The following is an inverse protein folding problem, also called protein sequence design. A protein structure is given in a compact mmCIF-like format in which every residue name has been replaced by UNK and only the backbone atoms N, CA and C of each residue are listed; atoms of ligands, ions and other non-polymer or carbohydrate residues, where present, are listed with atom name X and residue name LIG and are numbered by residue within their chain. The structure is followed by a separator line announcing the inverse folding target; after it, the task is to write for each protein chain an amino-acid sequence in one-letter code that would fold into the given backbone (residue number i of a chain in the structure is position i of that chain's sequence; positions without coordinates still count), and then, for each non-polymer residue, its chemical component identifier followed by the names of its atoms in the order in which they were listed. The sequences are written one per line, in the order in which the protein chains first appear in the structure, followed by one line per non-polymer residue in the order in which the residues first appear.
data_IF_624871319086
#
_entry.id   IF_624871319086
#
_cell.length_a   1.000
_cell.length_b   1.000
_cell.length_c   1.000
_cell.angle_alpha   90.00
_cell.angle_beta   90.00
_cell.angle_gamma   90.00
#
_symmetry.space_group_name_H-M   'P 1'
#
loop_
_entity.id
_entity.type
_entity.pdbx_description
1 polymer ?
#
# COMPACT_ATOMS: atom_id res chain seq x y z
N UNK A 1 27.87 -18.24 19.49
CA UNK A 1 27.05 -17.85 20.59
C UNK A 1 25.99 -18.86 20.81
N UNK A 2 25.63 -19.21 21.79
CA UNK A 2 25.09 -20.68 22.45
C UNK A 2 23.58 -20.03 22.33
N UNK A 3 22.54 -20.99 22.39
CA UNK A 3 20.96 -20.78 22.20
C UNK A 3 20.64 -20.17 23.48
N UNK A 4 21.22 -20.31 24.94
CA UNK A 4 20.49 -19.42 26.16
C UNK A 4 21.41 -18.21 26.14
N UNK A 5 22.36 -17.90 25.64
CA UNK A 5 23.37 -16.14 24.97
C UNK A 5 21.94 -15.93 24.28
N UNK A 6 22.02 -16.43 23.08
CA UNK A 6 20.83 -15.84 22.31
C UNK A 6 19.17 -15.49 23.13
N UNK A 7 19.26 -16.62 23.53
CA UNK A 7 17.86 -16.33 24.48
C UNK A 7 17.64 -15.04 25.61
N UNK A 8 18.64 -14.84 26.54
CA UNK A 8 18.89 -14.19 27.18
C UNK A 8 19.04 -12.73 26.22
N UNK A 9 19.75 -12.56 25.57
CA UNK A 9 20.17 -11.18 24.65
C UNK A 9 18.55 -11.24 24.20
N UNK A 10 17.40 -11.78 23.58
CA UNK A 10 16.29 -11.63 22.94
C UNK A 10 15.33 -11.04 23.69
N UNK A 11 15.47 -12.29 25.43
CA UNK A 11 14.44 -11.50 26.41
C UNK A 11 14.58 -10.00 27.25
N UNK A 12 16.08 -9.54 26.65
CA UNK A 12 16.50 -8.29 27.36
C UNK A 12 15.91 -7.04 26.17
N UNK A 13 15.90 -7.64 25.09
CA UNK A 13 14.86 -6.71 23.83
C UNK A 13 13.72 -6.84 23.92
N UNK A 14 12.85 -7.76 24.25
CA UNK A 14 11.37 -7.87 24.42
C UNK A 14 11.29 -6.98 26.06
N UNK A 15 11.97 -7.31 27.04
CA UNK A 15 11.47 -6.65 28.82
C UNK A 15 11.92 -4.82 28.35
N UNK A 16 13.08 -4.47 27.60
CA UNK A 16 13.51 -3.12 27.48
C UNK A 16 12.25 -2.20 26.48
N UNK A 17 11.34 -3.15 25.90
CA UNK A 17 10.10 -2.74 25.40
C UNK A 17 8.92 -2.79 26.20
N UNK A 18 8.82 -3.58 27.66
CA UNK A 18 7.70 -3.14 28.50
C UNK A 18 8.49 -1.94 29.74
N UNK A 19 9.60 -1.68 29.75
CA UNK A 19 10.16 0.13 30.66
C UNK A 19 10.28 0.80 29.74
N UNK A 20 9.61 0.89 28.57
CA UNK A 20 9.74 2.56 27.96
C UNK A 20 9.04 3.66 28.86
N UNK A 21 8.27 2.80 29.80
CA UNK A 21 7.43 4.01 30.60
C UNK A 21 8.39 4.13 31.82
N UNK A 22 8.94 6.07 31.64
CA UNK A 22 9.97 6.39 33.19
C UNK A 22 10.75 5.26 33.38
N UNK A 23 11.67 5.22 34.04
CA UNK A 23 12.44 5.21 35.20
C UNK A 23 11.64 5.66 36.47
N UNK A 24 11.33 5.04 37.32
CA UNK A 24 11.62 5.59 38.62
C UNK A 24 12.81 5.82 38.96
N UNK A 25 13.01 7.08 38.77
CA UNK A 25 14.04 7.99 39.94
C UNK A 25 14.27 7.20 40.86
N UNK A 26 15.76 6.44 41.16
CA UNK A 26 16.90 5.64 42.34
C UNK A 26 15.60 4.95 43.48
N UNK A 27 15.95 3.46 42.87
CA UNK A 27 15.46 3.18 44.01
C UNK A 27 16.56 1.88 43.75
N UNK A 28 17.78 1.75 44.37
CA UNK A 28 18.80 0.59 44.99
C UNK A 28 18.04 -0.53 45.65
N UNK A 29 17.39 -1.48 44.58
CA UNK A 29 17.48 -2.76 45.54
C UNK A 29 18.21 -4.07 44.30
N UNK A 30 18.65 -5.24 45.33
CA UNK A 30 19.43 -6.16 44.36
C UNK A 30 18.54 -7.67 43.72
N UNK A 31 18.53 -7.37 42.64
CA UNK A 31 18.77 -9.26 41.76
C UNK A 31 19.54 -9.32 41.56
N UNK A 32 20.21 -9.87 42.50
CA UNK A 32 21.80 -10.33 41.39
C UNK A 32 21.78 -11.74 40.86
N UNK A 33 21.61 -11.67 39.45
CA UNK A 33 21.81 -12.96 38.75
C UNK A 33 23.18 -13.39 38.89
N UNK A 34 23.47 -14.49 39.51
CA UNK A 34 24.74 -14.98 39.65
C UNK A 34 25.42 -15.51 38.33
N UNK A 35 26.04 -14.23 37.48
CA UNK A 35 27.00 -15.06 36.48
C UNK A 35 27.65 -16.23 36.89
N UNK A 36 27.41 -17.45 36.54
CA UNK A 36 28.34 -18.59 36.35
C UNK A 36 29.36 -17.76 35.45
N UNK A 37 30.97 -17.94 35.95
CA UNK A 37 31.92 -17.91 35.37
C UNK A 37 32.12 -17.86 33.49
N UNK A 38 32.87 -16.60 33.42
CA UNK A 38 33.83 -16.18 32.66
C UNK A 38 33.80 -15.67 31.06
N UNK A 39 32.22 -14.73 30.89
CA UNK A 39 31.81 -14.18 30.20
C UNK A 39 32.00 -12.61 30.54
N UNK A 40 32.76 -11.58 29.64
CA UNK A 40 32.76 -10.56 29.86
C UNK A 40 31.17 -10.27 29.51
N UNK A 41 30.29 -9.17 29.81
CA UNK A 41 29.04 -8.34 29.59
C UNK A 41 29.04 -8.17 28.18
N UNK A 42 28.51 -8.51 27.30
CA UNK A 42 28.77 -7.94 25.73
C UNK A 42 28.38 -6.40 25.81
N UNK A 43 27.89 -5.96 27.01
CA UNK A 43 27.28 -4.48 27.00
C UNK A 43 28.16 -3.59 28.01
N UNK A 44 29.28 -4.03 28.36
CA UNK A 44 30.35 -3.32 29.59
C UNK A 44 31.14 -2.01 28.78
N UNK A 45 31.37 -1.66 27.63
CA UNK A 45 31.58 -0.39 27.03
C UNK A 45 30.38 0.58 27.14
N UNK A 46 30.84 1.56 27.97
CA UNK A 46 30.21 2.93 28.62
C UNK A 46 29.72 3.79 27.31
N UNK A 47 28.84 3.36 26.38
CA UNK A 47 28.00 4.11 25.95
C UNK A 47 26.57 4.24 26.06
N UNK A 48 26.04 5.77 26.56
CA UNK A 48 24.75 5.91 27.31
C UNK A 48 23.58 4.85 26.58
N UNK A 49 22.89 4.72 27.90
CA UNK A 49 21.57 3.89 27.51
C UNK A 49 20.39 4.89 26.68
N UNK A 50 20.33 4.82 25.28
CA UNK A 50 19.73 5.88 24.82
C UNK A 50 18.15 5.13 24.88
N UNK A 51 16.89 5.63 24.66
CA UNK A 51 16.13 5.59 24.56
C UNK A 51 15.40 4.97 23.37
N UNK A 52 15.64 3.19 23.20
CA UNK A 52 15.37 2.35 21.61
C UNK A 52 14.02 2.74 21.11
N UNK A 53 13.93 3.10 19.85
CA UNK A 53 12.26 3.20 19.14
C UNK A 53 12.04 1.65 18.72
N UNK A 54 11.21 1.60 18.56
CA UNK A 54 10.68 0.38 18.31
C UNK A 54 11.31 -0.66 16.56
N UNK A 55 12.01 0.20 16.45
CA UNK A 55 12.48 -0.05 14.83
C UNK A 55 14.10 -0.60 15.04
N UNK A 56 14.46 0.30 16.32
CA UNK A 56 15.93 -0.73 16.33
C UNK A 56 15.90 -1.36 17.21
N UNK A 57 14.78 -1.79 18.19
CA UNK A 57 15.13 -3.46 18.35
C UNK A 57 14.63 -4.42 17.74
N UNK A 58 13.95 -4.13 16.37
CA UNK A 58 13.98 -5.24 15.21
C UNK A 58 15.00 -4.77 14.77
N UNK A 59 15.97 -3.52 14.04
CA UNK A 59 17.15 -4.00 13.36
C UNK A 59 18.09 -5.09 14.38
N UNK A 60 17.85 -4.90 15.92
CA UNK A 60 19.05 -5.52 16.19
C UNK A 60 18.05 -7.30 16.76
N UNK A 61 17.09 -7.61 16.55
CA UNK A 61 16.68 -8.67 16.44
C UNK A 61 17.34 -9.12 14.95
N UNK A 62 17.31 -8.62 14.05
CA UNK A 62 17.57 -9.44 12.27
C UNK A 62 19.08 -9.62 12.58
N UNK A 63 19.77 -8.71 13.26
CA UNK A 63 21.65 -8.34 13.87
C UNK A 63 21.59 -9.81 13.85
N UNK A 64 20.95 -10.05 15.23
CA UNK A 64 21.49 -11.17 15.72
C UNK A 64 21.14 -12.64 15.20
N UNK A 65 20.25 -12.15 14.08
CA UNK A 65 19.14 -13.89 13.46
C UNK A 65 19.87 -13.96 12.31
N UNK A 66 20.78 -13.03 11.85
CA UNK A 66 21.79 -12.87 10.85
C UNK A 66 23.60 -13.09 11.00
N UNK A 67 23.50 -13.08 12.37
CA UNK A 67 24.89 -13.92 13.01
C UNK A 67 24.89 -15.12 12.70
N UNK A 68 26.80 -15.17 12.07
CA UNK A 68 27.38 -16.68 11.80
C UNK A 68 26.84 -17.34 12.32
N UNK A 69 25.54 -18.32 12.48
CA UNK A 69 25.03 -19.44 13.79
C UNK A 69 24.42 -20.24 12.65
N UNK A 70 24.39 -21.60 13.08
CA UNK A 70 23.81 -22.79 12.60
C UNK A 70 22.79 -22.47 12.33
N UNK A 71 22.05 -23.14 11.19
CA UNK A 71 20.50 -23.12 10.53
C UNK A 71 19.55 -23.74 11.69
N UNK A 72 20.17 -24.59 12.54
CA UNK A 72 19.20 -25.04 13.56
C UNK A 72 18.85 -24.13 14.78
N UNK A 73 19.68 -23.20 14.81
CA UNK A 73 20.22 -22.07 15.67
C UNK A 73 18.73 -21.11 15.12
N UNK A 74 19.21 -21.01 14.11
CA UNK A 74 18.21 -20.04 13.41
C UNK A 74 16.85 -20.72 13.58
N UNK A 75 16.25 -21.65 13.28
CA UNK A 75 15.26 -22.30 14.04
C UNK A 75 14.49 -22.01 15.30
N UNK A 76 15.66 -22.38 16.10
CA UNK A 76 14.95 -22.47 17.56
C UNK A 76 14.76 -20.92 17.78
N UNK A 77 15.80 -19.53 17.42
CA UNK A 77 15.62 -18.34 17.23
C UNK A 77 14.54 -18.22 16.78
N UNK A 78 14.05 -18.65 15.72
CA UNK A 78 12.25 -18.15 15.08
C UNK A 78 11.37 -18.72 16.17
N UNK A 79 11.69 -19.83 16.68
CA UNK A 79 10.32 -20.59 17.32
C UNK A 79 10.29 -19.74 18.72
N UNK A 80 11.79 -19.01 19.42
CA UNK A 80 11.35 -18.24 20.42
C UNK A 80 10.83 -16.85 20.47
N UNK A 81 11.02 -16.16 19.14
CA UNK A 81 10.59 -15.25 18.80
C UNK A 81 8.87 -15.07 18.35
N UNK A 82 8.56 -16.05 17.84
CA UNK A 82 7.74 -16.22 17.39
C UNK A 82 6.56 -16.66 18.35
N UNK A 83 7.23 -17.52 19.23
CA UNK A 83 6.04 -17.81 20.56
C UNK A 83 5.90 -16.57 21.36
N UNK A 84 6.70 -15.22 21.45
CA UNK A 84 6.43 -14.01 22.08
C UNK A 84 5.13 -13.27 21.40
N UNK A 85 4.80 -13.85 20.11
CA UNK A 85 3.40 -12.84 19.37
C UNK A 85 2.32 -12.94 19.98
N UNK A 86 2.31 -13.99 20.93
CA UNK A 86 1.45 -14.17 21.84
C UNK A 86 0.88 -12.86 23.31
N UNK A 87 1.64 -12.25 22.99
CA UNK A 87 1.92 -11.32 24.26
C UNK A 87 1.72 -9.93 22.92
N UNK A 88 0.88 -9.12 23.46
CA UNK A 88 0.17 -7.80 22.66
C UNK A 88 1.44 -6.55 22.34
N UNK A 89 2.47 -6.50 23.67
CA UNK A 89 3.76 -5.70 24.11
C UNK A 89 4.36 -5.85 22.79
N UNK A 90 4.50 -7.70 22.43
CA UNK A 90 5.59 -7.76 21.64
C UNK A 90 5.05 -8.28 20.40
N UNK A 91 3.89 -8.15 20.20
CA UNK A 91 3.15 -8.63 18.70
C UNK A 91 3.32 -7.86 17.65
N UNK A 92 3.83 -6.07 17.54
CA UNK A 92 4.51 -5.52 16.54
C UNK A 92 5.93 -5.93 16.01
N UNK A 93 6.51 -5.73 17.09
CA UNK A 93 8.11 -6.11 16.97
C UNK A 93 8.06 -7.99 16.45
N UNK A 94 7.23 -8.79 16.90
CA UNK A 94 7.55 -9.78 16.42
C UNK A 94 7.13 -9.97 14.68
N UNK A 95 5.59 -9.14 14.48
CA UNK A 95 5.12 -9.40 13.38
C UNK A 95 6.39 -8.57 12.09
N UNK A 96 6.92 -7.52 12.79
CA UNK A 96 7.73 -6.51 12.11
C UNK A 96 9.08 -7.16 11.45
N UNK A 97 9.59 -8.13 12.65
CA UNK A 97 10.85 -9.06 12.11
C UNK A 97 10.23 -10.34 11.42
N UNK A 98 9.21 -11.11 11.69
CA UNK A 98 8.94 -11.94 10.71
C UNK A 98 8.59 -11.30 9.36
N UNK A 99 8.21 -10.56 9.09
CA UNK A 99 7.80 -9.58 7.41
C UNK A 99 9.06 -9.20 6.89
N UNK A 100 10.08 -8.89 7.78
CA UNK A 100 11.51 -7.98 6.97
C UNK A 100 12.32 -9.67 6.68
N UNK A 101 11.84 -10.88 7.51
CA UNK A 101 12.51 -12.30 7.21
C UNK A 101 11.41 -13.15 6.47
N UNK A 102 10.43 -12.50 5.52
CA UNK A 102 9.07 -12.85 4.90
C UNK A 102 8.84 -14.18 5.27
N UNK A 103 8.76 -14.70 6.76
CA UNK A 103 8.18 -15.56 6.96
C UNK A 103 6.97 -15.67 7.36
N UNK A 104 6.25 -15.50 5.98
CA UNK A 104 4.34 -15.02 6.06
C UNK A 104 3.77 -16.50 6.50
N UNK A 105 4.44 -17.63 6.35
CA UNK A 105 4.25 -19.33 6.56
C UNK A 105 3.84 -19.00 8.99
N UNK A 106 4.96 -18.90 9.06
CA UNK A 106 5.18 -18.39 10.65
C UNK A 106 4.26 -17.55 10.95
N UNK A 107 4.13 -16.97 10.14
CA UNK A 107 3.17 -15.55 11.01
C UNK A 107 1.97 -15.82 10.65
N UNK A 108 1.27 -16.68 9.77
CA UNK A 108 -0.07 -16.91 9.71
C UNK A 108 -0.29 -18.10 10.31
N UNK A 109 0.44 -19.52 10.69
CA UNK A 109 0.76 -20.45 11.61
C UNK A 109 0.15 -20.26 13.08
N UNK A 110 0.83 -19.01 13.59
CA UNK A 110 0.50 -18.20 14.72
C UNK A 110 -0.75 -17.36 14.56
N UNK A 111 -1.14 -16.64 13.97
CA UNK A 111 -2.40 -15.96 13.76
C UNK A 111 -3.61 -17.23 13.77
N UNK A 112 -3.73 -18.32 13.30
CA UNK A 112 -4.29 -19.28 12.97
C UNK A 112 -4.36 -19.95 13.76
N UNK A 113 -3.32 -20.23 15.17
CA UNK A 113 -3.70 -21.23 16.13
C UNK A 113 -5.30 -20.65 17.04
N UNK A 114 -5.56 -21.66 17.54
CA UNK A 114 -6.89 -21.93 18.43
C UNK A 114 -6.89 -21.00 19.26
N UNK A 115 -6.15 -20.13 19.81
CA UNK A 115 -6.24 -18.62 20.25
C UNK A 115 -6.37 -17.63 20.20
N UNK A 116 -6.65 -17.77 18.58
CA UNK A 116 -6.85 -16.92 17.80
C UNK A 116 -8.51 -17.04 16.94
N UNK A 117 -8.68 -18.34 16.99
CA UNK A 117 -9.86 -19.19 16.05
C UNK A 117 -11.23 -18.25 16.77
N UNK A 118 -11.40 -18.82 18.19
CA UNK A 118 -11.90 -17.47 19.45
C UNK A 118 -12.54 -16.20 19.10
N UNK A 119 -11.94 -16.06 18.02
CA UNK A 119 -12.40 -14.71 17.39
C UNK A 119 -12.90 -14.17 16.14
N UNK A 120 -13.43 -15.39 15.84
CA UNK A 120 -13.89 -15.48 13.91
C UNK A 120 -14.26 -14.24 13.70
N UNK A 121 -15.18 -13.10 14.36
CA UNK A 121 -15.49 -12.15 13.55
C UNK A 121 -14.93 -10.88 13.23
N UNK A 122 -13.58 -11.08 14.17
CA UNK A 122 -12.72 -10.37 14.46
C UNK A 122 -11.36 -10.57 13.26
N UNK A 123 -10.97 -11.67 13.24
CA UNK A 123 -10.05 -11.68 12.41
C UNK A 123 -9.79 -10.98 10.98
N UNK A 124 -10.95 -10.70 9.93
CA UNK A 124 -10.86 -9.68 9.34
C UNK A 124 -10.68 -8.34 9.93
N UNK A 125 -11.00 -8.03 11.13
CA UNK A 125 -10.65 -6.23 11.90
C UNK A 125 -9.34 -6.36 12.07
N UNK A 126 -8.78 -7.41 12.89
CA UNK A 126 -7.29 -7.83 13.13
C UNK A 126 -6.29 -7.77 11.79
N UNK A 127 -6.73 -8.37 10.89
CA UNK A 127 -5.88 -8.37 9.74
C UNK A 127 -6.06 -6.67 9.03
N UNK A 128 -7.30 -6.18 8.76
CA UNK A 128 -7.28 -4.65 8.21
C UNK A 128 -6.68 -3.62 9.15
N UNK A 129 -6.98 -3.44 10.82
CA UNK A 129 -5.95 -2.87 11.64
C UNK A 129 -4.73 -3.09 11.24
N UNK A 130 -3.88 -4.72 11.07
CA UNK A 130 -2.91 -5.33 10.95
C UNK A 130 -2.24 -4.97 9.32
N UNK A 131 -3.15 -4.59 8.20
CA UNK A 131 -2.69 -4.18 6.89
C UNK A 131 -2.09 -2.98 7.11
N UNK A 132 -3.18 -2.21 7.83
CA UNK A 132 -3.26 -0.30 8.17
C UNK A 132 -1.78 -0.44 9.17
N UNK A 133 -1.33 -1.08 9.58
CA UNK A 133 0.03 -1.05 10.55
C UNK A 133 1.30 -1.80 9.47
N UNK A 134 1.25 -2.14 9.23
CA UNK A 134 2.39 -2.84 8.04
C UNK A 134 2.29 -1.79 6.83
N UNK A 135 1.26 -0.91 6.50
CA UNK A 135 1.56 -0.21 5.63
C UNK A 135 2.75 0.84 6.03
N UNK A 136 3.01 0.86 7.37
CA UNK A 136 3.65 2.31 7.88
C UNK A 136 3.13 3.40 8.02
N UNK A 137 1.82 3.38 7.16
CA UNK A 137 1.06 4.60 7.03
C UNK A 137 0.58 5.58 8.30
N UNK A 138 0.57 4.84 9.30
CA UNK A 138 -0.32 5.50 10.45
C UNK A 138 0.54 6.60 11.16
N UNK A 139 2.18 6.96 10.36
CA UNK A 139 2.83 7.67 11.26
C UNK A 139 2.56 9.49 10.51
N UNK A 140 1.77 9.40 9.57
CA UNK A 140 1.18 10.86 8.85
C UNK A 140 -0.04 10.91 9.74
N UNK A 141 -0.03 10.43 11.61
CA UNK A 141 -1.91 10.76 11.50
C UNK A 141 -1.70 11.86 12.96
N UNK A 142 -3.24 12.44 12.72
CA UNK A 142 -3.17 13.57 13.76
C UNK A 142 -3.07 13.05 15.79
N UNK A 143 -2.14 13.84 16.24
CA UNK A 143 -1.77 13.01 17.36
C UNK A 143 -2.80 12.68 18.23
N UNK A 144 -4.22 13.51 17.99
CA UNK A 144 -5.43 12.49 19.16
C UNK A 144 -5.73 11.62 18.43
N UNK A 145 -6.01 11.33 17.20
CA UNK A 145 -5.95 10.10 16.79
C UNK A 145 -5.27 9.07 17.15
N UNK A 146 -3.90 8.86 17.01
CA UNK A 146 -2.69 8.35 17.73
C UNK A 146 -3.34 7.92 19.47
N UNK A 147 -3.34 8.70 19.83
CA UNK A 147 -3.87 8.82 21.21
C UNK A 147 -4.85 7.89 21.57
N UNK A 148 -5.61 8.16 20.79
CA UNK A 148 -7.25 7.28 20.84
C UNK A 148 -6.99 5.84 20.20
N UNK A 149 -5.78 5.60 19.36
CA UNK A 149 -6.03 4.56 18.72
C UNK A 149 -4.88 3.63 20.21
N UNK A 150 -3.94 4.32 20.85
CA UNK A 150 -3.03 3.73 21.52
C UNK A 150 -4.25 2.71 23.00
N UNK A 151 -4.79 4.44 22.83
CA UNK A 151 -5.63 3.67 24.08
C UNK A 151 -7.20 2.57 23.77
N UNK A 152 -7.55 2.47 22.88
CA UNK A 152 -8.52 1.25 22.57
C UNK A 152 -7.26 -0.25 22.73
N UNK A 153 -6.00 0.21 21.79
CA UNK A 153 -5.41 -1.15 21.97
C UNK A 153 -5.14 -1.39 23.32
N UNK A 154 -4.53 -0.40 24.12
CA UNK A 154 -4.54 -0.46 25.64
C UNK A 154 -5.66 -1.56 26.35
N UNK A 155 -6.51 -0.87 26.35
CA UNK A 155 -8.28 -1.76 26.95
C UNK A 155 -7.94 -2.81 26.58
N UNK A 156 -8.04 -3.22 25.00
CA UNK A 156 -8.23 -4.36 24.34
C UNK A 156 -6.84 -5.73 25.14
N UNK A 157 -5.75 -4.99 25.73
CA UNK A 157 -5.11 -6.21 26.39
C UNK A 157 -4.88 -6.20 27.33
N UNK A 158 -6.08 -4.71 27.89
CA UNK A 158 -5.96 -5.39 29.62
C UNK A 158 -7.38 -6.30 29.93
N UNK A 159 -7.98 -6.53 28.88
CA UNK A 159 -9.35 -7.58 28.69
C UNK A 159 -8.77 -9.00 28.22
N UNK A 160 -8.08 -9.27 27.36
CA UNK A 160 -7.25 -9.97 27.16
C UNK A 160 -6.47 -10.94 28.13
N UNK A 161 -5.99 -10.13 28.97
CA UNK A 161 -4.81 -10.56 30.04
C UNK A 161 -5.94 -11.12 31.30
N UNK A 162 -7.59 -10.32 31.68
CA UNK A 162 -8.02 -10.62 32.70
C UNK A 162 -9.14 -11.91 32.29
N UNK A 163 -8.71 -13.00 32.21
CA UNK A 163 -9.10 -14.74 32.34
C UNK A 163 -9.26 -14.82 33.51
N UNK A 164 -10.00 -15.62 33.59
CA UNK A 164 -9.95 -16.41 35.21
C UNK A 164 -9.51 -17.64 34.70
N UNK A 165 -8.34 -18.02 35.66
CA UNK A 165 -8.51 -19.57 35.48
C UNK A 165 -9.39 -20.50 35.65
N UNK A 166 -9.93 -21.43 35.05
CA UNK A 166 -10.92 -22.53 35.14
C UNK A 166 -12.08 -22.01 34.56
N UNK A 167 -12.91 -22.08 33.00
CA UNK A 167 -13.75 -22.56 32.42
C UNK A 167 -14.88 -22.19 32.60
N UNK A 168 -15.24 -21.09 33.17
CA UNK A 168 -16.41 -20.25 33.23
C UNK A 168 -16.60 -19.20 32.26
N UNK A 169 -17.24 -19.52 31.82
CA UNK A 169 -17.55 -18.25 30.36
C UNK A 169 -17.28 -16.82 31.19
N UNK A 170 -16.83 -16.21 30.23
CA UNK A 170 -16.73 -14.43 30.45
C UNK A 170 -18.08 -14.01 31.24
N UNK A 171 -18.39 -13.43 31.95
CA UNK A 171 -19.39 -12.52 32.18
C UNK A 171 -20.06 -11.53 31.21
N UNK A 172 -21.19 -11.80 31.16
CA UNK A 172 -21.79 -10.62 30.02
C UNK A 172 -21.24 -9.24 30.07
N UNK A 173 -21.31 -9.04 31.25
CA UNK A 173 -20.25 -6.89 31.14
C UNK A 173 -18.92 -7.01 30.29
N UNK A 174 -18.29 -8.07 30.11
CA UNK A 174 -16.91 -8.02 29.90
C UNK A 174 -16.69 -8.42 28.36
N UNK A 175 -17.62 -9.52 27.75
CA UNK A 175 -17.90 -9.44 26.76
C UNK A 175 -18.60 -8.37 26.06
N UNK A 176 -19.03 -7.44 26.53
CA UNK A 176 -19.77 -6.16 26.10
C UNK A 176 -19.05 -5.29 25.87
N UNK A 177 -17.99 -4.92 26.89
CA UNK A 177 -17.07 -4.18 26.94
C UNK A 177 -16.11 -4.34 25.81
N UNK A 178 -15.73 -4.98 25.72
CA UNK A 178 -14.55 -5.93 24.76
C UNK A 178 -15.12 -5.44 23.53
N UNK A 179 -16.46 -5.76 22.72
CA UNK A 179 -17.11 -5.77 21.97
C UNK A 179 -17.03 -4.19 21.59
N UNK A 180 -17.51 -3.25 22.13
CA UNK A 180 -17.52 -1.45 22.26
C UNK A 180 -16.51 -1.44 22.16
N UNK A 181 -15.11 -1.90 22.26
CA UNK A 181 -13.63 -1.09 22.50
C UNK A 181 -13.26 -1.71 21.06
N UNK A 182 -13.65 -2.53 19.91
CA UNK A 182 -13.71 -3.25 18.91
C UNK A 182 -14.22 -2.72 17.68
N UNK A 183 -15.45 -2.22 18.30
CA UNK A 183 -16.37 -1.23 17.71
C UNK A 183 -15.77 0.05 17.49
N UNK A 184 -15.78 0.47 18.60
CA UNK A 184 -14.75 1.75 18.19
C UNK A 184 -13.27 2.19 17.99
N UNK A 185 -12.57 0.58 17.78
CA UNK A 185 -11.52 0.65 17.17
C UNK A 185 -11.49 0.66 15.09
N UNK A 186 -12.45 -0.16 14.96
CA UNK A 186 -13.41 -0.42 13.68
C UNK A 186 -13.41 1.37 13.42
N UNK A 187 -14.74 1.88 14.10
CA UNK A 187 -14.86 3.17 13.52
C UNK A 187 -13.88 4.04 13.52
N UNK A 188 -12.46 4.29 14.48
CA UNK A 188 -11.67 5.07 14.28
C UNK A 188 -10.67 4.64 13.15
N UNK A 189 -10.49 3.80 13.16
CA UNK A 189 -9.74 3.13 11.18
C UNK A 189 -10.59 3.68 10.44
N UNK A 190 -11.84 3.36 9.89
CA UNK A 190 -12.54 3.95 9.08
C UNK A 190 -12.29 5.46 8.84
N UNK A 191 -12.30 6.41 10.08
CA UNK A 191 -12.64 7.76 9.96
C UNK A 191 -11.29 7.98 9.58
N UNK A 192 -10.19 7.71 9.95
CA UNK A 192 -8.70 8.09 9.60
C UNK A 192 -8.44 7.63 8.05
N UNK A 193 -9.12 6.59 7.26
CA UNK A 193 -9.13 6.22 5.91
C UNK A 193 -9.94 7.08 5.35
N UNK A 194 -11.06 7.64 6.14
CA UNK A 194 -12.22 8.74 5.36
C UNK A 194 -11.13 10.45 5.35
N UNK A 195 -10.72 10.58 6.61
CA UNK A 195 -9.93 11.78 6.26
C UNK A 195 -8.86 11.91 5.10
N UNK A 196 -8.14 10.90 5.26
CA UNK A 196 -7.02 10.59 4.45
C UNK A 196 -7.69 10.29 3.12
N UNK A 197 -8.57 9.94 2.45
CA UNK A 197 -9.00 10.18 1.54
C UNK A 197 -9.74 11.22 1.11
N UNK A 198 -10.25 11.81 2.35
CA UNK A 198 -10.47 13.59 1.82
C UNK A 198 -9.22 14.57 1.44
N UNK A 199 -8.15 14.06 2.36
CA UNK A 199 -6.83 14.81 2.42
C UNK A 199 -6.56 14.40 1.18
N UNK A 200 -6.05 13.27 0.46
CA UNK A 200 -6.11 12.90 -0.99
C UNK A 200 -6.74 13.21 -2.53
N UNK A 201 -8.06 13.33 -2.14
CA UNK A 201 -9.17 13.88 -3.07
C UNK A 201 -9.19 15.23 -2.90
N UNK A 202 -8.89 16.50 -1.77
CA UNK A 202 -8.64 18.06 -1.91
C UNK A 202 -7.43 18.09 -2.35
N UNK A 203 -6.19 16.98 -2.61
CA UNK A 203 -5.04 17.29 -2.84
C UNK A 203 -5.37 16.72 -4.42
N UNK A 204 -6.06 16.34 -4.67
CA UNK A 204 -6.23 16.10 -6.16
C UNK A 204 -5.13 14.73 -6.39
N UNK A 205 -4.79 13.68 -5.60
CA UNK A 205 -4.40 12.32 -5.84
C UNK A 205 -4.75 11.79 -5.70
N UNK A 206 -5.54 10.43 -6.81
CA UNK A 206 -5.77 9.37 -6.99
C UNK A 206 -5.09 8.52 -7.48
N UNK A 207 -4.53 7.72 -6.04
CA UNK A 207 -3.29 6.63 -6.02
C UNK A 207 -3.40 5.89 -7.67
N UNK A 208 -4.97 5.05 -7.81
CA UNK A 208 -4.90 4.43 -8.78
C UNK A 208 -4.79 4.98 -10.23
N UNK A 209 -5.28 5.87 -10.31
CA UNK A 209 -4.77 6.82 -11.68
C UNK A 209 -3.29 7.18 -11.80
N UNK A 210 -2.96 7.58 -10.82
CA UNK A 210 -1.12 7.97 -10.36
C UNK A 210 -0.68 6.33 -10.62
N UNK A 211 -0.86 5.37 -10.49
CA UNK A 211 -0.12 3.88 -10.99
C UNK A 211 -0.92 3.70 -12.30
N UNK A 212 -1.45 3.72 -12.82
CA UNK A 212 -1.82 3.79 -14.20
C UNK A 212 -1.48 4.67 -15.45
N UNK A 213 -1.02 6.34 -14.97
CA UNK A 213 -0.10 7.00 -15.44
C UNK A 213 1.12 6.48 -15.69
N UNK A 214 1.78 6.01 -14.65
CA UNK A 214 2.95 5.80 -14.53
C UNK A 214 3.33 4.26 -15.46
N UNK A 215 2.09 3.07 -15.33
CA UNK A 215 1.73 2.43 -16.50
C UNK A 215 1.94 2.32 -17.45
N UNK A 216 1.33 3.06 -18.06
CA UNK A 216 0.73 4.18 -19.35
C UNK A 216 2.61 4.78 -19.87
N UNK A 217 2.95 5.82 -18.93
CA UNK A 217 4.18 6.37 -19.43
C UNK A 217 5.30 4.91 -19.61
N UNK A 218 4.89 3.72 -18.97
CA UNK A 218 6.00 2.58 -19.22
C UNK A 218 6.22 2.50 -20.78
N UNK A 219 4.48 1.56 -20.97
CA UNK A 219 4.15 1.43 -22.41
C UNK A 219 4.70 2.19 -23.13
N UNK A 220 4.44 3.06 -23.07
CA UNK A 220 5.33 4.26 -24.24
C UNK A 220 6.80 3.68 -24.46
N UNK A 221 7.38 3.83 -23.61
CA UNK A 221 8.91 3.72 -23.39
C UNK A 221 9.47 2.30 -23.71
N UNK A 222 7.86 1.27 -23.73
CA UNK A 222 8.50 -0.15 -23.97
C UNK A 222 8.20 -0.18 -25.37
N UNK A 223 7.33 0.23 -25.97
CA UNK A 223 6.84 0.27 -27.26
C UNK A 223 7.32 0.88 -28.07
N UNK A 224 8.56 1.66 -27.52
CA UNK A 224 9.74 2.55 -28.62
C UNK A 224 8.57 3.65 -29.00
N UNK A 225 7.49 4.22 -28.65
CA UNK A 225 6.71 5.11 -28.83
C UNK A 225 8.05 6.97 -28.72
N UNK A 226 7.28 7.50 -29.14
CA UNK A 226 8.03 8.88 -29.23
C UNK A 226 7.92 9.27 -27.82
N UNK A 227 9.08 9.84 -26.92
CA UNK A 227 9.11 10.34 -25.66
C UNK A 227 8.43 12.29 -25.41
N UNK A 228 8.14 12.76 -26.39
CA UNK A 228 7.52 13.60 -26.28
C UNK A 228 5.68 13.38 -25.71
N UNK A 229 5.32 11.72 -25.92
CA UNK A 229 4.24 11.40 -25.82
C UNK A 229 4.16 12.07 -23.66
N UNK A 230 5.53 11.20 -23.20
CA UNK A 230 5.53 11.21 -21.45
C UNK A 230 5.38 12.87 -21.71
N UNK A 231 6.14 13.52 -22.30
CA UNK A 231 6.43 15.35 -22.05
C UNK A 231 4.89 15.38 -22.09
N UNK A 232 4.06 15.33 -23.01
CA UNK A 232 3.00 16.39 -22.86
C UNK A 232 2.19 15.61 -21.65
N UNK A 233 1.96 14.28 -21.08
CA UNK A 233 1.55 13.72 -20.31
C UNK A 233 2.20 14.68 -18.76
N UNK A 234 3.52 14.68 -18.01
CA UNK A 234 3.91 15.81 -17.25
C UNK A 234 3.37 17.00 -17.27
N UNK A 235 3.59 17.18 -18.72
CA UNK A 235 3.20 18.98 -18.83
C UNK A 235 1.34 19.10 -18.59
N UNK A 236 0.68 18.20 -18.51
CA UNK A 236 -0.86 18.24 -18.26
C UNK A 236 -1.14 17.95 -16.79
N UNK A 237 -0.03 16.99 -16.00
CA UNK A 237 -0.32 17.17 -14.39
C UNK A 237 0.16 18.27 -13.74
N UNK A 238 0.91 18.71 -14.20
CA UNK A 238 1.87 19.92 -14.20
C UNK A 238 1.31 21.61 -14.48
N UNK A 239 0.33 21.31 -14.90
CA UNK A 239 -0.59 22.45 -15.60
C UNK A 239 -1.92 22.34 -14.40
N UNK A 240 -2.21 20.78 -14.66
CA UNK A 240 -3.44 20.41 -13.00
C UNK A 240 -2.96 20.83 -11.94
N UNK A 241 -2.10 20.34 -11.40
CA UNK A 241 -1.66 20.87 -10.01
C UNK A 241 -0.93 22.54 -9.66
N UNK A 242 -0.59 23.30 -10.71
CA UNK A 242 0.14 24.57 -10.59
C UNK A 242 -0.85 25.98 -10.52
N UNK A 243 -2.42 25.31 -11.09
CA UNK A 243 -3.18 26.26 -11.40
C UNK A 243 -4.39 26.27 -10.65
N UNK A 244 -5.16 27.35 -9.78
CA UNK A 244 -5.96 27.45 -9.00
C UNK A 244 -7.35 27.06 -9.95
N UNK A 245 -8.66 26.85 -9.43
CA UNK A 245 -9.74 26.87 -9.78
C UNK A 245 -9.97 27.74 -11.04
N UNK A 246 -9.77 29.05 -10.48
CA UNK A 246 -10.35 30.43 -11.15
C UNK A 246 -8.94 30.56 -12.38
N UNK A 247 -7.86 29.84 -12.15
CA UNK A 247 -6.58 30.41 -13.37
C UNK A 247 -6.55 28.77 -14.28
N UNK A 248 -7.28 27.83 -13.96
CA UNK A 248 -7.53 26.37 -14.83
C UNK A 248 -8.12 26.71 -15.92
N UNK A 249 -7.34 27.02 -17.19
CA UNK A 249 -7.35 26.99 -18.83
C UNK A 249 -7.95 25.81 -19.03
N UNK A 250 -9.47 25.24 -18.85
CA UNK A 250 -9.78 23.64 -19.00
C UNK A 250 -9.45 23.28 -20.71
N UNK A 251 -10.16 24.42 -21.61
CA UNK A 251 -10.03 24.38 -23.06
C UNK A 251 -8.47 24.16 -23.40
N UNK A 252 -7.52 24.79 -23.12
CA UNK A 252 -6.22 24.71 -23.10
C UNK A 252 -5.94 23.04 -22.84
N UNK A 253 -5.92 22.86 -21.77
CA UNK A 253 -5.97 21.72 -21.31
C UNK A 253 -6.17 20.28 -22.07
N UNK A 254 -7.82 20.61 -22.47
CA UNK A 254 -8.08 19.56 -23.16
C UNK A 254 -7.67 19.27 -24.27
N UNK A 255 -7.51 20.69 -24.96
CA UNK A 255 -6.59 20.23 -26.43
C UNK A 255 -5.30 19.44 -26.11
N UNK A 256 -4.34 19.70 -25.08
CA UNK A 256 -3.35 19.39 -24.87
C UNK A 256 -3.55 17.70 -24.58
N UNK A 257 -4.89 17.50 -23.86
CA UNK A 257 -5.13 16.12 -23.65
C UNK A 257 -5.47 15.60 -25.61
N UNK A 258 -6.29 16.23 -25.98
CA UNK A 258 -6.35 15.43 -27.45
C UNK A 258 -5.25 15.68 -28.50
N UNK A 259 -4.34 16.26 -28.31
CA UNK A 259 -3.18 16.08 -28.87
C UNK A 259 -2.75 14.83 -28.56
N UNK A 260 -2.37 14.76 -27.26
CA UNK A 260 -1.73 13.16 -26.89
C UNK A 260 -2.22 12.30 -27.14
N UNK A 261 -4.16 12.16 -26.35
CA UNK A 261 -4.63 10.95 -27.56
C UNK A 261 -4.27 10.56 -28.91
N UNK A 262 -5.04 12.00 -29.80
CA UNK A 262 -4.40 11.53 -31.14
C UNK A 262 -2.54 10.79 -31.43
N UNK A 263 -2.09 11.12 -30.98
CA UNK A 263 -0.85 11.18 -31.34
C UNK A 263 -0.31 9.67 -31.37
N UNK A 264 -1.18 9.22 -29.28
CA UNK A 264 -0.96 8.03 -28.74
C UNK A 264 -1.31 6.59 -30.11
N UNK A 265 -2.82 7.06 -30.32
CA UNK A 265 -3.52 6.44 -31.13
C UNK A 265 -2.34 6.07 -32.57
N UNK A 266 -2.15 7.16 -32.85
CA UNK A 266 -1.28 7.49 -34.20
C UNK A 266 -0.25 6.51 -34.27
N UNK A 267 0.39 6.47 -33.04
CA UNK A 267 1.87 5.57 -32.85
C UNK A 267 1.04 4.00 -32.82
N UNK A 268 0.33 3.94 -32.46
CA UNK A 268 -0.58 2.29 -32.06
C UNK A 268 -0.76 1.95 -33.61
N UNK A 269 -1.49 2.67 -34.53
CA UNK A 269 -1.73 2.35 -35.87
C UNK A 269 -0.42 2.13 -36.51
N UNK A 270 0.79 3.54 -36.71
CA UNK A 270 1.88 2.90 -37.54
C UNK A 270 2.27 1.62 -36.98
N UNK A 271 2.44 1.09 -36.00
CA UNK A 271 2.88 0.04 -35.13
C UNK A 271 2.36 -1.60 -36.07
N UNK A 272 1.01 -1.56 -35.59
CA UNK A 272 -0.18 -2.19 -36.18
C UNK A 272 0.16 -2.64 -37.58
N UNK A 273 0.60 -1.05 -38.50
CA UNK A 273 0.47 -1.30 -39.62
C UNK A 273 2.01 -1.43 -40.14
N UNK A 274 2.67 -1.27 -39.31
CA UNK A 274 4.23 -2.58 -39.71
C UNK A 274 4.23 -3.95 -39.20
N UNK A 275 3.77 -4.30 -38.09
CA UNK A 275 3.39 -5.59 -37.90
C UNK A 275 2.49 -6.45 -38.71
N UNK A 276 1.59 -5.94 -39.30
CA UNK A 276 0.60 -6.40 -40.28
C UNK A 276 0.82 -6.24 -41.48
N UNK A 277 2.23 -6.05 -42.05
CA UNK A 277 2.50 -5.22 -43.39
C UNK A 277 1.22 -4.30 -44.19
N UNK A 278 -0.08 -4.09 -43.37
CA UNK A 278 -1.19 -3.33 -43.96
C UNK A 278 -0.90 -1.92 -43.54
N UNK A 279 -0.38 -0.73 -44.11
CA UNK A 279 -0.46 0.42 -43.63
C UNK A 279 -1.75 0.66 -43.80
N UNK A 280 -2.15 1.42 -42.49
CA UNK A 280 -3.94 2.34 -42.70
C UNK A 280 -3.62 3.50 -43.33
N UNK A 281 -4.16 3.78 -44.11
CA UNK A 281 -4.57 5.00 -45.33
C UNK A 281 -5.60 5.72 -44.97
N UNK A 282 -5.88 7.17 -44.86
CA UNK A 282 -6.86 8.00 -44.49
C UNK A 282 -7.59 7.91 -45.97
N UNK A 283 -8.73 7.29 -46.20
CA UNK A 283 -9.83 7.65 -47.47
C UNK A 283 -10.26 8.87 -47.59
N UNK A 284 -10.00 9.52 -48.51
CA UNK A 284 -10.66 10.84 -48.71
C UNK A 284 -11.96 10.97 -48.99
N UNK A 285 -12.31 10.05 -50.08
CA UNK A 285 -13.70 10.05 -50.65
C UNK A 285 -14.84 9.41 -49.56
N UNK A 286 -14.41 8.68 -48.77
CA UNK A 286 -15.75 8.42 -47.21
C UNK A 286 -15.76 10.01 -46.69
N UNK A 287 -17.44 9.89 -45.99
CA UNK A 287 -17.45 11.15 -45.42
C UNK A 287 -17.48 10.86 -44.13
N UNK A 288 -16.66 10.03 -43.49
CA UNK A 288 -16.02 9.92 -42.27
C UNK A 288 -14.88 10.29 -41.68
N UNK A 289 -14.70 11.64 -40.92
CA UNK A 289 -13.55 12.56 -40.90
C UNK A 289 -12.51 11.45 -40.69
N UNK A 290 -11.11 11.76 -40.90
CA UNK A 290 -9.71 10.95 -40.69
C UNK A 290 -9.82 10.26 -39.32
N UNK A 291 -9.94 10.97 -38.15
CA UNK A 291 -10.28 9.92 -36.68
C UNK A 291 -11.44 9.24 -36.71
N UNK A 292 -12.37 9.39 -37.12
CA UNK A 292 -13.37 8.43 -37.38
C UNK A 292 -12.79 7.02 -37.94
N UNK A 293 -11.94 7.14 -39.09
CA UNK A 293 -11.57 6.03 -39.94
C UNK A 293 -10.53 5.58 -39.10
N UNK A 294 -9.70 6.35 -38.52
CA UNK A 294 -8.25 5.83 -37.35
C UNK A 294 -9.51 4.83 -35.95
N UNK A 295 -10.22 5.59 -35.73
CA UNK A 295 -11.19 4.60 -34.89
C UNK A 295 -11.74 3.22 -35.05
N UNK A 296 -12.24 3.03 -36.41
CA UNK A 296 -12.86 2.09 -36.90
C UNK A 296 -11.85 1.19 -37.71
N UNK A 297 -10.92 1.76 -37.74
CA UNK A 297 -9.23 0.86 -37.65
C UNK A 297 -8.81 0.34 -36.77
N UNK A 298 -9.16 0.75 -35.74
CA UNK A 298 -8.91 0.31 -34.18
C UNK A 298 -9.38 -0.71 -33.87
N UNK A 299 -10.37 -0.72 -34.39
CA UNK A 299 -11.75 -1.18 -33.64
C UNK A 299 -11.64 -2.58 -34.45
N UNK A 300 -11.65 -2.62 -35.62
CA UNK A 300 -11.22 -3.64 -36.30
C UNK A 300 -10.07 -4.49 -36.20
N UNK A 301 -8.90 -3.70 -36.25
CA UNK A 301 -7.49 -4.43 -35.99
C UNK A 301 -7.44 -4.91 -34.05
N UNK A 302 -8.42 -4.76 -33.73
CA UNK A 302 -7.98 -4.74 -32.32
C UNK A 302 -9.38 -5.87 -31.57
N UNK A 303 -10.27 -6.13 -32.86
CA UNK A 303 -11.70 -6.78 -32.72
C UNK A 303 -12.32 -5.90 -30.90
N UNK A 304 -12.47 -4.66 -30.88
CA UNK A 304 -12.89 -4.40 -29.94
C UNK A 304 -14.45 -4.79 -29.95
N UNK A 305 -14.69 -5.40 -28.54
CA UNK A 305 -16.16 -5.42 -27.92
C UNK A 305 -17.01 -4.15 -27.98
N UNK A 306 -18.09 -4.33 -28.08
CA UNK A 306 -19.53 -3.39 -28.28
C UNK A 306 -19.28 -2.73 -27.47
N UNK A 307 -18.59 -2.83 -25.89
CA UNK A 307 -18.61 -1.91 -25.00
C UNK A 307 -17.19 -1.08 -25.03
N UNK A 308 -16.17 -1.44 -25.41
CA UNK A 308 -14.74 -0.76 -25.25
C UNK A 308 -14.87 0.04 -26.81
N UNK A 309 -15.74 -0.41 -28.05
CA UNK A 309 -16.04 0.36 -28.96
C UNK A 309 -17.22 1.88 -28.63
N UNK A 310 -18.32 1.49 -27.56
CA UNK A 310 -18.53 2.75 -26.95
C UNK A 310 -17.75 3.49 -26.28
N UNK A 311 -16.95 3.12 -25.34
CA UNK A 311 -15.83 4.00 -24.54
C UNK A 311 -14.98 4.52 -25.65
N UNK A 312 -14.55 4.04 -26.39
CA UNK A 312 -14.07 4.93 -27.32
C UNK A 312 -14.89 5.88 -28.32
N UNK A 313 -16.02 5.69 -28.41
CA UNK A 313 -17.12 7.41 -28.86
C UNK A 313 -17.14 8.08 -27.73
N UNK A 314 -16.90 7.76 -26.69
CA UNK A 314 -17.28 8.24 -25.14
C UNK A 314 -16.05 9.36 -24.92
N UNK A 315 -15.18 8.85 -24.97
CA UNK A 315 -13.42 9.28 -24.79
C UNK A 315 -13.39 10.41 -25.68
N UNK A 316 -14.12 10.12 -27.17
CA UNK A 316 -13.70 11.10 -28.26
C UNK A 316 -15.10 12.08 -28.14
N UNK A 317 -16.14 11.97 -28.01
CA UNK A 317 -17.04 12.83 -27.34
C UNK A 317 -16.56 13.55 -26.17
N UNK A 318 -15.69 13.10 -25.10
CA UNK A 318 -15.59 14.07 -24.21
C UNK A 318 -14.07 15.00 -24.28
N UNK A 319 -13.52 14.54 -25.38
CA UNK A 319 -12.52 15.55 -26.00
C UNK A 319 -12.61 16.93 -26.91
N UNK A 320 -13.95 16.48 -27.40
CA UNK A 320 -14.44 17.06 -28.72
C UNK A 320 -15.47 17.78 -28.57
N UNK A 321 -16.27 17.49 -27.99
CA UNK A 321 -17.84 18.48 -27.44
C UNK A 321 -17.87 18.88 -26.12
N UNK A 322 -18.71 20.46 -26.02
CA UNK A 322 -18.82 20.77 -24.87
C UNK A 322 -19.81 20.18 -24.20
N UNK A 323 -19.03 19.21 -23.94
CA UNK A 323 -20.41 18.27 -22.70
C UNK A 323 -20.75 19.64 -21.58
N UNK A 324 -22.28 19.07 -21.38
CA UNK A 324 -22.89 19.82 -20.56
C UNK A 324 -22.29 20.87 -19.24
N UNK A 325 -22.51 22.08 -18.85
CA UNK A 325 -21.92 22.53 -17.69
C UNK A 325 -21.67 22.14 -16.66
N UNK A 326 -20.63 21.10 -16.65
CA UNK A 326 -20.02 20.80 -15.11
C UNK A 326 -19.30 21.79 -14.16
N UNK A 327 -20.18 21.91 -12.91
CA UNK A 327 -19.64 22.84 -11.79
C UNK A 327 -18.59 23.55 -11.29
N UNK A 328 -17.66 22.30 -11.65
CA UNK A 328 -16.25 22.58 -11.37
C UNK A 328 -15.10 22.17 -12.82
N UNK A 329 -14.98 23.40 -13.54
CA UNK A 329 -13.92 22.87 -14.76
C UNK A 329 -12.68 21.90 -14.47
N UNK A 330 -12.03 21.95 -13.29
CA UNK A 330 -11.08 21.05 -12.55
C UNK A 330 -11.44 20.09 -12.61
N UNK A 331 -12.67 19.70 -12.30
CA UNK A 331 -13.02 18.06 -12.18
C UNK A 331 -13.43 17.66 -13.16
N UNK A 332 -14.11 18.53 -14.26
CA UNK A 332 -14.58 18.12 -15.84
C UNK A 332 -12.93 17.64 -16.52
N UNK A 333 -12.22 18.27 -16.51
CA UNK A 333 -10.62 17.83 -16.95
C UNK A 333 -9.73 16.78 -15.98
N UNK A 334 -10.62 16.63 -14.77
CA UNK A 334 -9.71 15.57 -14.29
C UNK A 334 -9.97 14.13 -14.58
N UNK A 335 -11.60 14.02 -14.46
CA UNK A 335 -12.12 12.91 -14.99
C UNK A 335 -12.01 13.00 -16.83
N UNK A 336 -11.99 13.69 -17.41
CA UNK A 336 -11.74 13.32 -18.59
C UNK A 336 -10.20 13.24 -18.83
N UNK A 337 -9.39 13.46 -18.53
CA UNK A 337 -7.60 13.43 -17.87
C UNK A 337 -7.89 11.21 -17.85
N UNK A 338 -8.81 11.06 -16.75
CA UNK A 338 -8.55 9.91 -16.00
C UNK A 338 -9.00 9.07 -16.84
N UNK A 339 -10.45 9.05 -18.20
CA UNK A 339 -11.08 8.19 -18.90
C UNK A 339 -10.06 8.21 -20.29
N UNK A 340 -9.27 9.12 -20.70
CA UNK A 340 -7.88 8.91 -21.60
C UNK A 340 -6.93 8.17 -21.36
N UNK A 341 -6.35 8.39 -20.23
CA UNK A 341 -5.02 7.39 -19.68
C UNK A 341 -5.99 5.67 -19.52
N UNK A 342 -6.68 5.48 -18.94
CA UNK A 342 -7.71 4.24 -19.04
C UNK A 342 -7.38 3.24 -20.19
N UNK A 343 -8.32 4.59 -20.81
CA UNK A 343 -8.40 3.97 -22.26
C UNK A 343 -7.19 3.28 -23.09
N UNK A 344 -6.43 4.34 -23.19
CA UNK A 344 -4.59 4.25 -23.74
C UNK A 344 -3.98 2.92 -22.85
N UNK A 345 -4.50 2.70 -22.32
CA UNK A 345 -3.71 1.48 -21.08
C UNK A 345 -4.55 0.33 -21.60
N UNK A 346 -5.77 0.24 -21.86
CA UNK A 346 -6.40 -0.66 -22.63
C UNK A 346 -6.19 -0.56 -23.61
N UNK A 347 -5.99 0.44 -25.10
CA UNK A 347 -5.20 -0.15 -26.09
C UNK A 347 -3.80 -0.82 -26.05
N UNK A 348 -2.86 0.00 -24.81
CA UNK A 348 -1.66 -0.65 -24.58
C UNK A 348 -1.99 -2.57 -25.10
N UNK A 349 -2.78 -2.77 -23.97
CA UNK A 349 -3.49 -4.51 -23.54
C UNK A 349 -3.20 -5.13 -24.69
N UNK A 350 -4.28 -4.39 -25.76
CA UNK A 350 -4.82 -5.14 -27.00
C UNK A 350 -3.68 -5.13 -27.97
N UNK A 351 -2.93 -4.01 -28.28
CA UNK A 351 -1.95 -3.96 -28.74
C UNK A 351 -0.51 -4.75 -28.63
N UNK A 352 -0.26 -5.33 -27.46
CA UNK A 352 0.44 -6.71 -27.23
C UNK A 352 0.08 -7.63 -27.31
N UNK A 353 -1.45 -7.78 -27.41
CA UNK A 353 -2.58 -9.17 -27.42
C UNK A 353 -2.06 -9.24 -29.09
N UNK A 354 -2.25 -8.39 -30.08
CA UNK A 354 -2.45 -8.39 -31.08
C UNK A 354 -1.03 -8.68 -31.71
N UNK A 355 0.32 -8.39 -31.26
CA UNK A 355 1.87 -8.60 -31.39
C UNK A 355 1.72 -9.81 -30.81
N UNK A 356 1.37 -10.57 -29.96
CA UNK A 356 1.67 -12.26 -29.41
C UNK A 356 0.48 -13.28 -31.06
N UNK A 357 -0.46 -12.39 -31.25
CA UNK A 357 -0.96 -13.41 -32.09
C UNK A 357 -0.54 -13.47 -33.55
N UNK A 358 0.28 -12.26 -33.54
CA UNK A 358 0.55 -12.22 -35.60
C UNK A 358 1.98 -13.18 -35.52
N UNK A 359 2.75 -13.20 -33.94
CA UNK A 359 4.05 -13.65 -33.84
C UNK A 359 3.92 -15.44 -33.76
N UNK A 360 3.03 -15.75 -33.50
CA UNK A 360 2.45 -17.13 -33.44
C UNK A 360 1.50 -17.54 -34.96
#
# INVERSE_FOLDING_TARGET
MDFEEIKYRIDIIFEFQEHNREFPKKQSNKTTYKIVKGGKNPFSEQNEWKTYTKYENCEYLLKLYNANVSEDLKNEFLKYVSSKIYDIENIVLTTYFLHKLKRYDTLFEKCFSSQFSAYGLKLSLFCDIWNYILSEEYQDLPDDILKNLKLILKKLDTESNGHPPNGLGYSTPTKRLHNENLYNLHMLVNQVQMERLKLKLDEGINTEINEDLIKLKKSIKEYGFNQELNEVLDKIDNDYYKYSEDEFEIKKSIDLLREFFNRYCDQIIDNVGTISTKKFKVDKDLKDPPRVQKHKYLSKNFNLTEGEGRTLKAVNKMLNEEVHHWKSKREKFRITKNFVIEFCLMLSIKFEQFKFDFKN
#
